data_IF_936817627987
#
_entry.id   IF_936817627987
#
_cell.length_a   1.000
_cell.length_b   1.000
_cell.length_c   1.000
_cell.angle_alpha   90.00
_cell.angle_beta   90.00
_cell.angle_gamma   90.00
#
_symmetry.space_group_name_H-M   'P 1'
#
loop_
_entity.id
_entity.type
_entity.pdbx_description
1 polymer ?
#
# COMPACT_ATOMS: atom_id res chain seq x y z
N UNK A 1 -11.23 -14.37 -2.16
CA UNK A 1 -11.31 -14.17 -3.66
C UNK A 1 -9.92 -13.85 -4.08
N UNK A 2 -9.40 -14.90 -5.22
CA UNK A 2 -8.11 -14.97 -6.18
C UNK A 2 -7.62 -13.43 -6.04
N UNK A 3 -6.37 -13.09 -6.26
CA UNK A 3 -5.64 -11.80 -6.24
C UNK A 3 -5.88 -11.78 -7.94
N UNK A 4 -6.14 -10.51 -8.80
CA UNK A 4 -6.35 -9.96 -10.23
C UNK A 4 -4.91 -9.60 -10.41
N UNK A 5 -4.57 -10.50 -11.25
CA UNK A 5 -3.21 -10.02 -12.08
C UNK A 5 -3.59 -9.76 -13.16
N UNK A 6 -3.07 -8.00 -13.71
CA UNK A 6 -3.44 -7.84 -15.14
C UNK A 6 -1.66 -8.46 -16.12
N UNK A 7 -1.98 -9.14 -17.09
CA UNK A 7 -0.82 -9.97 -17.95
C UNK A 7 -1.08 -9.19 -19.38
N UNK A 8 0.21 -8.52 -19.59
CA UNK A 8 0.05 -7.89 -20.85
C UNK A 8 1.32 -8.16 -21.79
N UNK A 9 1.15 -8.79 -22.77
CA UNK A 9 1.59 -9.01 -24.03
C UNK A 9 1.36 -9.11 -25.45
N UNK A 10 2.09 -8.37 -26.37
CA UNK A 10 1.25 -8.30 -27.68
C UNK A 10 1.27 -9.76 -28.50
N UNK A 11 1.79 -10.84 -28.15
CA UNK A 11 1.57 -12.16 -28.32
C UNK A 11 0.33 -13.22 -27.50
N UNK A 12 -0.58 -12.94 -27.92
CA UNK A 12 -1.54 -14.22 -27.57
C UNK A 12 -1.32 -15.77 -27.08
N UNK A 13 -0.33 -16.46 -28.01
CA UNK A 13 0.15 -17.55 -27.11
C UNK A 13 0.78 -17.49 -25.64
N UNK A 14 1.29 -16.37 -25.74
CA UNK A 14 2.44 -16.15 -24.46
C UNK A 14 1.07 -15.61 -23.35
N UNK A 15 0.24 -15.02 -23.73
CA UNK A 15 -0.63 -14.51 -22.73
C UNK A 15 -1.82 -16.30 -22.19
N UNK A 16 -2.22 -16.88 -23.45
CA UNK A 16 -2.38 -17.99 -23.24
C UNK A 16 -1.84 -19.11 -22.02
N UNK A 17 -0.92 -19.25 -22.47
CA UNK A 17 0.63 -19.78 -21.75
C UNK A 17 0.22 -19.62 -20.01
N UNK A 18 1.00 -18.37 -20.01
CA UNK A 18 1.39 -17.84 -18.83
C UNK A 18 -0.08 -17.94 -17.85
N UNK A 19 -1.20 -17.52 -18.65
CA UNK A 19 -2.75 -17.36 -18.13
C UNK A 19 -3.40 -18.41 -17.18
N UNK A 20 -2.86 -19.77 -18.14
CA UNK A 20 -3.35 -21.02 -17.88
C UNK A 20 -2.69 -21.43 -16.25
N UNK A 21 -1.05 -21.45 -16.31
CA UNK A 21 -0.41 -21.45 -15.36
C UNK A 21 -0.52 -20.76 -13.91
N UNK A 22 -1.00 -19.64 -14.10
CA UNK A 22 -1.52 -18.52 -13.06
C UNK A 22 -3.04 -18.72 -12.61
N UNK A 23 -3.46 -19.20 -13.31
CA UNK A 23 -5.30 -19.35 -13.54
C UNK A 23 -5.88 -20.25 -12.10
N UNK A 24 -4.73 -20.94 -11.10
CA UNK A 24 -4.98 -21.79 -10.67
C UNK A 24 -5.10 -21.21 -9.36
N UNK A 25 -4.28 -20.06 -9.01
CA UNK A 25 -4.13 -19.29 -8.35
C UNK A 25 -4.49 -17.78 -7.80
N UNK A 26 -5.28 -17.46 -9.49
CA UNK A 26 -4.99 -15.91 -9.76
C UNK A 26 -6.23 -15.67 -10.76
N UNK A 27 -6.79 -14.56 -10.71
CA UNK A 27 -7.68 -14.47 -11.67
C UNK A 27 -6.79 -13.23 -12.80
N UNK A 28 -6.84 -14.18 -13.72
CA UNK A 28 -5.97 -13.38 -15.04
C UNK A 28 -6.39 -12.23 -15.73
N UNK A 29 -6.49 -11.33 -16.01
CA UNK A 29 -6.80 -10.10 -16.69
C UNK A 29 -5.67 -10.21 -18.02
N UNK A 30 -6.48 -10.07 -19.07
CA UNK A 30 -5.32 -9.75 -20.55
C UNK A 30 -5.32 -8.76 -21.48
N UNK A 31 -4.51 -7.76 -21.23
CA UNK A 31 -4.14 -6.86 -22.49
C UNK A 31 -3.15 -7.14 -23.62
N UNK A 32 -3.50 -6.98 -24.79
CA UNK A 32 -1.99 -7.07 -25.95
C UNK A 32 -1.39 -5.87 -26.33
N UNK A 33 -1.90 -4.53 -25.46
CA UNK A 33 -0.36 -3.81 -25.39
C UNK A 33 -0.88 -3.01 -24.39
N UNK A 34 0.06 -1.68 -23.86
CA UNK A 34 0.20 -0.63 -22.75
C UNK A 34 -1.24 0.11 -22.32
N UNK A 35 -1.57 0.20 -23.96
CA UNK A 35 -2.95 1.28 -23.77
C UNK A 35 -4.21 0.32 -23.02
N UNK A 36 -4.83 -1.13 -23.79
CA UNK A 36 -5.59 -1.66 -23.13
C UNK A 36 -5.48 -1.87 -22.15
N UNK A 37 -3.98 -2.26 -21.63
CA UNK A 37 -3.80 -2.33 -19.78
C UNK A 37 -4.24 -1.40 -18.56
N UNK A 38 -4.30 0.07 -19.53
CA UNK A 38 -4.34 1.59 -18.61
C UNK A 38 -6.12 1.36 -18.47
N UNK A 39 -6.73 1.06 -19.61
CA UNK A 39 -8.31 0.76 -19.61
C UNK A 39 -8.76 -0.19 -18.85
N UNK A 40 -8.11 -1.34 -18.67
CA UNK A 40 -8.22 -2.38 -17.92
C UNK A 40 -8.48 -1.90 -16.46
N UNK A 41 -7.00 -0.88 -16.11
CA UNK A 41 -6.52 -0.66 -14.88
C UNK A 41 -7.69 0.40 -13.69
N UNK A 42 -7.92 1.13 -15.28
CA UNK A 42 -9.85 2.05 -14.27
C UNK A 42 -10.74 1.48 -14.36
N UNK A 43 -10.94 0.03 -14.68
CA UNK A 43 -12.43 -0.61 -14.33
C UNK A 43 -12.36 -1.98 -13.21
N UNK A 44 -11.23 -2.35 -13.45
CA UNK A 44 -11.07 -3.30 -12.56
C UNK A 44 -9.58 -3.38 -11.40
N UNK A 45 -10.31 -4.41 -10.38
CA UNK A 45 -9.01 -3.83 -9.28
C UNK A 45 -7.62 -4.79 -9.05
N UNK A 46 -6.94 -4.19 -10.01
CA UNK A 46 -5.42 -5.18 -9.77
C UNK A 46 -4.75 -5.18 -9.16
N UNK A 47 -4.50 -6.29 -9.02
CA UNK A 47 -3.16 -6.04 -7.53
C UNK A 47 -1.99 -6.19 -8.04
N UNK A 48 -1.84 -6.62 -9.18
CA UNK A 48 0.13 -7.08 -10.00
C UNK A 48 -0.55 -6.78 -11.37
N UNK A 49 0.60 -6.26 -12.38
CA UNK A 49 0.67 -6.05 -13.40
C UNK A 49 1.94 -6.98 -13.97
N UNK A 50 2.21 -7.44 -14.96
CA UNK A 50 3.17 -8.30 -15.73
C UNK A 50 3.23 -7.73 -17.04
N UNK A 51 3.96 -7.20 -17.72
CA UNK A 51 4.26 -6.56 -18.80
C UNK A 51 5.44 -7.58 -19.26
N UNK A 52 4.87 -7.51 -20.96
CA UNK A 52 6.12 -7.61 -21.81
C UNK A 52 6.51 -6.09 -22.13
N UNK A 53 7.88 -5.98 -22.06
CA UNK A 53 8.39 -4.89 -22.63
C UNK A 53 8.00 -4.04 -24.15
N UNK A 54 8.50 -5.24 -25.32
CA UNK A 54 8.74 -5.07 -26.50
C UNK A 54 6.92 -5.26 -27.05
N UNK A 55 6.32 -3.99 -27.18
CA UNK A 55 4.89 -4.47 -27.80
C UNK A 55 4.70 -2.89 -28.45
N UNK A 56 3.40 -3.21 -29.17
CA UNK A 56 2.95 -1.92 -30.37
C UNK A 56 1.87 -1.15 -29.61
N UNK A 57 1.99 0.12 -29.90
CA UNK A 57 1.17 1.10 -29.39
C UNK A 57 1.65 1.65 -27.93
N UNK A 58 1.81 1.05 -26.75
CA UNK A 58 2.59 1.87 -25.82
C UNK A 58 3.69 0.61 -25.30
N UNK A 59 4.60 0.46 -25.10
CA UNK A 59 5.79 -0.70 -24.87
C UNK A 59 5.36 -0.66 -23.31
N UNK A 60 6.19 -1.36 -22.51
CA UNK A 60 5.84 -1.98 -21.22
C UNK A 60 6.94 -0.61 -20.29
N UNK A 61 7.83 -0.02 -20.70
CA UNK A 61 8.39 0.72 -20.09
C UNK A 61 7.49 2.02 -19.82
N UNK A 62 6.81 2.73 -21.17
CA UNK A 62 5.87 3.65 -21.18
C UNK A 62 4.54 3.14 -20.46
N UNK A 63 4.16 1.98 -19.75
CA UNK A 63 3.06 1.72 -19.38
C UNK A 63 3.10 1.17 -17.98
N UNK A 64 4.74 1.09 -17.54
CA UNK A 64 5.45 1.07 -15.73
C UNK A 64 5.33 2.75 -15.60
N UNK A 65 5.95 3.54 -16.13
CA UNK A 65 5.85 4.82 -16.25
C UNK A 65 4.76 5.46 -15.84
N UNK A 66 3.55 4.97 -16.37
CA UNK A 66 2.38 5.32 -16.40
C UNK A 66 1.48 5.25 -15.50
N UNK A 67 1.71 3.82 -14.95
CA UNK A 67 1.42 3.25 -13.66
C UNK A 67 1.63 3.74 -12.19
N UNK A 68 3.05 3.97 -12.21
CA UNK A 68 3.96 4.48 -11.12
C UNK A 68 3.78 6.27 -10.99
N UNK A 69 3.33 6.86 -11.95
CA UNK A 69 3.03 8.52 -11.64
C UNK A 69 1.43 8.73 -12.16
N UNK A 70 0.99 7.80 -11.94
CA UNK A 70 -0.60 7.92 -11.74
C UNK A 70 -1.20 7.58 -10.28
N UNK A 71 -1.75 8.66 -9.72
CA UNK A 71 -1.90 8.79 -8.56
C UNK A 71 -2.71 7.02 -7.68
N UNK A 72 -3.57 6.66 -9.41
CA UNK A 72 -4.68 6.04 -8.34
C UNK A 72 -4.13 4.73 -8.75
N UNK A 73 -2.82 4.46 -9.51
CA UNK A 73 -2.16 3.29 -9.94
C UNK A 73 -0.95 2.96 -9.38
N UNK A 74 -0.22 4.12 -8.80
CA UNK A 74 1.14 4.16 -8.31
C UNK A 74 1.42 2.82 -7.24
N UNK A 75 0.69 2.30 -6.43
CA UNK A 75 0.87 1.74 -5.38
C UNK A 75 1.00 -0.19 -6.05
N UNK A 76 0.49 -0.20 -7.40
CA UNK A 76 0.05 -1.40 -8.35
C UNK A 76 1.79 -1.74 -8.79
N UNK A 77 2.16 -3.08 -8.20
CA UNK A 77 3.55 -3.61 -8.59
C UNK A 77 3.76 -3.80 -10.18
N UNK A 78 4.25 -4.11 -10.65
CA UNK A 78 5.04 -4.01 -12.04
C UNK A 78 6.26 -5.43 -12.16
N UNK A 79 6.17 -5.97 -13.08
CA UNK A 79 6.68 -7.18 -13.12
C UNK A 79 7.19 -6.93 -14.74
N UNK A 80 8.49 -6.48 -15.29
CA UNK A 80 8.89 -6.61 -16.63
C UNK A 80 9.67 -8.11 -17.04
N UNK A 81 8.59 -8.41 -18.29
CA UNK A 81 9.32 -9.45 -18.89
C UNK A 81 10.06 -8.77 -19.83
N UNK A 82 11.64 -9.38 -20.16
CA UNK A 82 12.63 -8.70 -20.94
C UNK A 82 12.66 -10.19 -21.71
N UNK A 83 13.47 -9.72 -23.04
CA UNK A 83 14.51 -10.44 -23.47
C UNK A 83 15.99 -10.04 -23.58
N UNK A 84 15.96 -8.83 -23.34
CA UNK A 84 17.31 -7.82 -23.37
C UNK A 84 18.11 -8.21 -21.74
N UNK A 85 19.41 -8.89 -21.79
CA UNK A 85 20.26 -9.17 -20.95
C UNK A 85 21.35 -8.23 -20.66
N UNK A 86 21.03 -6.79 -20.77
CA UNK A 86 21.88 -5.73 -21.05
C UNK A 86 21.48 -5.23 -19.71
N UNK A 87 22.76 -5.26 -18.56
CA UNK A 87 22.57 -4.06 -17.63
C UNK A 87 22.29 -2.32 -17.84
N UNK A 88 22.54 -2.16 -18.72
CA UNK A 88 21.71 -0.55 -19.28
C UNK A 88 19.93 -0.61 -19.13
N UNK A 89 19.88 -2.07 -19.64
CA UNK A 89 18.04 -2.06 -19.92
C UNK A 89 17.07 -2.46 -18.29
N UNK A 90 18.23 -3.31 -17.46
CA UNK A 90 18.07 -3.37 -16.38
C UNK A 90 17.93 -1.97 -15.54
N UNK A 91 18.79 -1.37 -15.42
CA UNK A 91 19.29 -0.10 -14.69
C UNK A 91 17.95 0.86 -15.26
N UNK A 92 17.95 1.04 -16.80
CA UNK A 92 16.51 2.17 -17.24
C UNK A 92 15.55 1.62 -16.57
N UNK A 93 14.90 0.08 -16.69
CA UNK A 93 13.40 -0.11 -15.67
C UNK A 93 13.68 0.02 -14.60
N UNK A 94 14.25 0.08 -13.69
CA UNK A 94 14.64 0.09 -12.30
C UNK A 94 14.52 1.53 -12.02
N UNK A 95 14.68 2.18 -12.67
CA UNK A 95 14.87 3.60 -12.87
C UNK A 95 13.21 4.17 -13.17
N UNK A 96 12.30 3.50 -14.02
CA UNK A 96 11.17 3.92 -14.19
C UNK A 96 10.47 3.12 -13.32
N UNK A 97 10.97 2.49 -11.95
CA UNK A 97 9.99 2.22 -10.94
C UNK A 97 9.50 0.82 -11.07
N UNK A 98 9.95 0.00 -11.93
CA UNK A 98 9.64 -1.63 -11.87
C UNK A 98 9.69 -2.17 -10.63
N UNK A 99 8.93 -3.29 -9.90
CA UNK A 99 9.24 -3.61 -8.67
C UNK A 99 10.08 -4.60 -8.90
N UNK A 100 9.82 -5.79 -10.13
CA UNK A 100 10.91 -6.47 -10.36
C UNK A 100 11.39 -6.98 -12.38
N UNK A 101 11.93 -7.64 -12.44
CA UNK A 101 12.54 -7.80 -13.71
C UNK A 101 12.68 -9.28 -13.63
N UNK A 102 12.02 -9.62 -14.98
CA UNK A 102 12.17 -11.37 -15.27
C UNK A 102 12.90 -11.47 -16.80
N UNK A 103 13.74 -12.28 -16.89
CA UNK A 103 14.53 -12.70 -18.26
C UNK A 103 13.74 -13.42 -19.22
N UNK A 104 13.35 -13.55 -20.37
CA UNK A 104 13.18 -14.37 -21.12
C UNK A 104 14.18 -15.48 -21.81
N UNK A 105 13.90 -16.77 -21.33
CA UNK A 105 13.09 -17.24 -21.06
C UNK A 105 13.35 -17.88 -19.60
N UNK A 106 11.94 -17.64 -19.11
CA UNK A 106 11.82 -18.00 -17.67
C UNK A 106 11.27 -19.28 -17.53
N UNK A 107 11.44 -19.57 -16.40
CA UNK A 107 10.31 -20.74 -15.71
C UNK A 107 8.91 -20.21 -14.67
N UNK A 108 7.59 -20.69 -15.53
CA UNK A 108 6.91 -20.52 -14.66
C UNK A 108 6.66 -20.66 -13.12
N UNK A 109 7.06 -21.49 -12.46
CA UNK A 109 7.52 -21.71 -11.07
C UNK A 109 8.56 -20.04 -10.68
N UNK A 110 9.28 -19.67 -11.39
CA UNK A 110 9.97 -18.53 -11.22
C UNK A 110 9.27 -17.12 -11.31
N UNK A 111 8.13 -17.30 -11.96
CA UNK A 111 7.62 -16.24 -12.14
C UNK A 111 6.29 -16.13 -11.08
N UNK A 112 5.83 -17.71 -10.94
CA UNK A 112 4.84 -17.44 -9.61
C UNK A 112 5.81 -17.01 -7.93
N UNK A 113 7.11 -17.48 -7.78
CA UNK A 113 7.58 -17.05 -7.10
C UNK A 113 7.88 -15.42 -6.52
N UNK A 114 8.24 -14.95 -7.48
CA UNK A 114 8.35 -13.55 -7.66
C UNK A 114 6.72 -12.74 -7.53
N UNK A 115 5.56 -13.11 -8.06
CA UNK A 115 4.27 -12.40 -7.90
C UNK A 115 3.82 -13.12 -6.63
N UNK A 116 4.06 -14.27 -5.50
CA UNK A 116 3.76 -14.28 -4.44
C UNK A 116 4.64 -13.59 -3.46
N UNK A 117 6.10 -13.09 -3.71
CA UNK A 117 6.58 -12.56 -2.81
C UNK A 117 6.38 -11.11 -3.23
N UNK A 118 6.21 -10.28 -4.13
CA UNK A 118 5.80 -8.81 -3.97
C UNK A 118 4.02 -8.38 -3.46
N UNK A 119 3.72 -10.17 -3.84
CA UNK A 119 2.27 -9.54 -3.00
C UNK A 119 2.77 -10.00 -1.31
N UNK A 120 3.29 -11.15 -0.71
CA UNK A 120 3.54 -11.14 0.66
C UNK A 120 3.80 -10.36 1.10
N UNK A 121 4.66 -9.36 0.57
CA UNK A 121 5.78 -8.35 1.41
C UNK A 121 5.15 -7.54 1.65
N UNK A 122 4.35 -6.72 0.57
CA UNK A 122 3.17 -5.71 0.94
C UNK A 122 2.33 -5.85 1.78
N UNK A 123 1.76 -7.15 2.01
CA UNK A 123 1.03 -7.53 3.14
C UNK A 123 1.49 -7.73 4.41
N UNK A 124 2.78 -8.00 4.60
CA UNK A 124 3.95 -8.01 5.46
C UNK A 124 3.76 -6.49 6.10
N UNK A 125 4.14 -5.57 5.05
CA UNK A 125 4.64 -3.97 5.37
C UNK A 125 3.15 -3.07 6.00
N UNK A 126 1.99 -3.69 5.56
CA UNK A 126 0.65 -3.61 5.87
C UNK A 126 0.14 -3.80 7.21
N UNK A 127 0.55 -5.30 7.46
CA UNK A 127 0.25 -5.85 9.15
C UNK A 127 1.41 -5.05 10.09
N UNK A 128 2.40 -4.99 9.18
CA UNK A 128 3.71 -4.58 10.65
C UNK A 128 3.42 -2.86 10.94
N UNK A 129 3.02 -2.00 9.89
CA UNK A 129 2.18 -0.92 10.17
C UNK A 129 0.95 -0.46 11.22
N UNK A 130 0.18 -1.79 10.74
CA UNK A 130 -1.31 -1.40 11.82
C UNK A 130 -0.36 -2.38 13.17
N UNK A 131 0.48 -2.85 13.46
CA UNK A 131 0.28 -3.52 14.59
C UNK A 131 1.74 -3.18 15.62
N UNK A 132 2.13 -2.12 14.68
CA UNK A 132 2.94 -1.39 15.86
C UNK A 132 3.04 -0.04 15.88
N UNK A 133 3.39 0.76 17.26
CA UNK A 133 2.91 1.83 17.64
C UNK A 133 3.63 2.50 17.22
N UNK A 134 4.67 2.48 16.93
CA UNK A 134 5.73 3.93 16.95
C UNK A 134 6.26 3.89 14.66
N UNK A 135 5.39 2.60 14.47
CA UNK A 135 6.07 2.94 13.03
C UNK A 135 5.17 3.91 11.73
N UNK A 136 5.79 4.76 11.12
CA UNK A 136 5.22 5.66 10.37
C UNK A 136 4.36 5.25 9.38
N UNK A 137 3.62 6.25 9.07
CA UNK A 137 2.64 5.97 7.67
C UNK A 137 3.51 5.27 6.50
N UNK A 138 4.25 6.21 6.13
CA UNK A 138 5.39 6.07 5.06
C UNK A 138 6.08 4.85 4.75
N UNK A 139 5.68 3.65 5.65
CA UNK A 139 6.60 2.87 5.58
C UNK A 139 5.33 1.71 4.55
N UNK A 140 4.63 2.43 4.62
CA UNK A 140 3.55 1.65 3.46
C UNK A 140 3.68 2.19 1.86
N UNK A 141 4.21 2.93 1.53
CA UNK A 141 4.57 3.59 0.24
C UNK A 141 5.60 2.68 -0.56
N UNK A 142 5.31 2.82 -1.85
CA UNK A 142 5.30 1.78 -2.93
C UNK A 142 6.31 2.86 -4.14
N UNK A 143 6.03 3.91 -4.04
CA UNK A 143 6.08 5.16 -5.28
C UNK A 143 6.33 6.53 -4.25
N UNK A 144 7.02 7.52 -4.80
CA UNK A 144 7.24 8.46 -4.59
C UNK A 144 5.67 9.64 -4.52
N UNK A 145 4.22 9.24 -5.49
CA UNK A 145 3.56 9.36 -5.58
C UNK A 145 2.85 9.15 -3.79
N UNK A 146 3.05 7.96 -3.79
CA UNK A 146 2.00 6.85 -2.38
C UNK A 146 2.70 7.34 -1.18
N UNK A 147 3.84 7.90 -1.32
CA UNK A 147 4.83 8.68 -0.34
C UNK A 147 4.05 10.15 0.07
N UNK A 148 3.99 10.96 -0.77
CA UNK A 148 3.68 12.40 -0.80
C UNK A 148 1.99 12.08 -0.11
N UNK A 149 1.09 11.28 -0.46
CA UNK A 149 -0.03 11.54 -0.49
C UNK A 149 -0.19 10.75 0.88
N UNK A 150 0.55 9.99 1.61
CA UNK A 150 0.28 9.32 2.87
C UNK A 150 1.15 10.34 4.05
N UNK A 151 1.81 11.23 3.33
CA UNK A 151 2.33 12.60 4.46
C UNK A 151 1.29 13.31 4.60
N UNK A 152 0.31 13.93 3.10
CA UNK A 152 -0.29 14.89 3.35
C UNK A 152 -1.77 14.11 4.31
N UNK A 153 -2.04 13.21 3.99
CA UNK A 153 -3.28 12.29 4.91
C UNK A 153 -2.25 12.17 6.28
N UNK A 154 -1.64 11.74 6.24
CA UNK A 154 -0.89 11.89 7.68
C UNK A 154 -1.13 13.04 8.29
N UNK A 155 -1.08 14.40 8.23
CA UNK A 155 -0.42 15.70 8.37
C UNK A 155 -1.96 15.93 8.32
N UNK A 156 -3.34 15.59 7.47
CA UNK A 156 -4.77 16.06 7.92
C UNK A 156 -5.23 15.55 9.05
N UNK A 157 -5.01 13.93 8.82
CA UNK A 157 -5.49 13.71 10.24
C UNK A 157 -5.21 14.03 11.79
N UNK A 158 -3.58 14.60 11.47
CA UNK A 158 -3.06 14.92 12.96
C UNK A 158 -3.20 16.85 12.93
N UNK A 159 -3.91 17.53 12.08
CA UNK A 159 -4.36 19.06 12.45
C UNK A 159 -5.68 18.53 13.38
N UNK A 160 -6.15 17.50 12.63
CA UNK A 160 -7.63 17.15 13.27
C UNK A 160 -7.77 16.47 13.96
N UNK A 161 -6.50 15.69 14.92
CA UNK A 161 -6.46 14.60 16.18
C UNK A 161 -7.65 14.67 17.23
N UNK A 162 -8.03 15.88 17.40
CA UNK A 162 -8.48 16.22 18.99
C UNK A 162 -9.66 16.06 18.38
N UNK A 163 -10.06 15.74 17.14
CA UNK A 163 -11.83 16.41 16.89
C UNK A 163 -12.08 15.04 16.94
N UNK A 164 -13.29 14.74 18.02
CA UNK A 164 -14.17 12.99 17.77
C UNK A 164 -14.57 13.15 16.56
N UNK A 165 -15.21 13.84 15.96
CA UNK A 165 -16.05 14.51 14.78
C UNK A 165 -15.41 14.09 13.76
N UNK A 166 -13.84 13.52 13.46
CA UNK A 166 -13.52 13.73 12.30
C UNK A 166 -14.38 12.55 10.96
N UNK A 167 -14.88 13.05 9.87
CA UNK A 167 -15.66 12.49 9.70
C UNK A 167 -14.63 12.16 8.22
N UNK A 168 -15.33 10.62 7.27
CA UNK A 168 -14.26 10.67 5.88
C UNK A 168 -14.75 11.58 4.79
N UNK A 169 -15.85 12.40 5.14
CA UNK A 169 -16.07 13.61 4.18
C UNK A 169 -15.44 14.71 4.26
N UNK A 170 -15.14 15.28 5.90
CA UNK A 170 -14.25 16.28 6.12
C UNK A 170 -12.85 15.66 5.39
N UNK A 171 -12.06 14.58 5.60
CA UNK A 171 -11.00 14.11 5.60
C UNK A 171 -10.75 14.17 3.65
N UNK A 172 -11.90 13.88 3.47
CA UNK A 172 -11.95 14.40 1.41
C UNK A 172 -11.53 15.33 1.12
N UNK A 173 -12.23 16.21 2.11
CA UNK A 173 -12.51 17.92 1.37
C UNK A 173 -10.93 18.10 1.86
N UNK A 174 -10.18 17.74 2.60
CA UNK A 174 -9.07 18.05 3.43
C UNK A 174 -7.78 18.16 2.16
N UNK A 175 -8.29 17.01 1.27
CA UNK A 175 -6.90 15.74 0.42
C UNK A 175 -7.87 16.31 -0.89
N UNK A 176 -8.94 17.31 -1.11
CA UNK A 176 -9.26 18.06 -2.50
C UNK A 176 -9.53 16.42 -3.20
N UNK A 177 -10.13 16.02 -2.94
CA UNK A 177 -10.74 14.06 -3.30
C UNK A 177 -11.97 14.12 -2.99
N UNK A 178 -12.62 13.37 -3.77
CA UNK A 178 -13.53 12.68 -3.70
C UNK A 178 -13.94 11.74 -2.78
N UNK A 179 -14.83 11.39 -1.89
CA UNK A 179 -15.14 10.88 -0.72
C UNK A 179 -14.72 8.80 -1.17
N UNK A 180 -14.97 8.77 -2.39
CA UNK A 180 -14.96 7.69 -3.49
C UNK A 180 -13.23 7.13 -3.50
N UNK A 181 -12.54 8.16 -4.52
CA UNK A 181 -11.45 7.96 -4.33
C UNK A 181 -10.53 8.09 -3.36
N UNK A 182 -10.40 8.96 -2.16
CA UNK A 182 -10.11 8.57 -0.85
C UNK A 182 -9.89 7.32 -0.55
N UNK A 183 -10.85 6.87 -0.56
CA UNK A 183 -11.55 5.43 0.40
C UNK A 183 -10.67 4.40 -0.93
N UNK A 184 -10.76 4.44 -2.09
CA UNK A 184 -10.37 3.82 -2.85
C UNK A 184 -8.57 3.70 -2.64
N UNK A 185 -7.93 4.59 -2.80
CA UNK A 185 -6.46 5.23 -2.64
C UNK A 185 -5.97 4.15 -1.33
N UNK A 186 -7.23 4.84 -0.04
CA UNK A 186 -6.53 4.66 1.38
C UNK A 186 -6.47 2.61 1.05
N UNK A 187 -7.68 2.43 1.18
CA UNK A 187 -8.01 0.78 0.65
C UNK A 187 -6.73 0.33 -0.05
N UNK A 188 -5.98 0.62 -1.44
CA UNK A 188 -5.60 -0.08 -1.97
C UNK A 188 -3.78 -0.03 -1.35
N UNK A 189 -3.38 1.56 -1.04
CA UNK A 189 -2.17 1.08 -0.22
C UNK A 189 -2.30 0.38 1.50
N UNK A 190 -3.27 0.60 2.19
CA UNK A 190 -3.12 0.16 3.44
C UNK A 190 -3.79 -1.55 3.88
N UNK A 191 -4.67 -1.33 2.98
CA UNK A 191 -5.96 -2.77 2.98
C UNK A 191 -6.70 -1.98 4.33
N UNK A 192 -7.24 -1.07 4.99
CA UNK A 192 -7.54 -0.48 5.83
C UNK A 192 -8.65 0.72 5.63
N UNK A 193 -10.04 0.92 5.68
CA UNK A 193 -10.36 1.83 5.58
C UNK A 193 -10.37 3.40 5.99
N UNK A 194 -10.89 4.22 5.63
CA UNK A 194 -10.33 5.32 6.16
C UNK A 194 -10.91 5.86 7.59
N UNK A 195 -11.82 5.62 8.19
CA UNK A 195 -12.30 5.25 9.62
C UNK A 195 -11.06 4.35 10.59
N UNK A 196 -11.16 3.49 9.95
CA UNK A 196 -9.42 2.09 10.53
C UNK A 196 -8.32 3.28 10.47
N UNK A 197 -7.40 3.99 9.62
CA UNK A 197 -6.43 4.88 9.47
C UNK A 197 -6.68 5.37 10.57
N UNK A 198 -7.56 6.38 10.16
CA UNK A 198 -7.72 7.60 11.19
C UNK A 198 -7.57 6.86 12.55
N UNK A 199 -8.09 5.68 13.25
CA UNK A 199 -8.12 5.37 14.60
C UNK A 199 -6.80 4.82 14.59
N UNK A 200 -6.29 4.00 13.69
CA UNK A 200 -4.86 3.83 13.89
C UNK A 200 -4.02 5.19 14.36
N UNK A 201 -3.90 5.97 13.68
CA UNK A 201 -3.50 7.10 13.52
C UNK A 201 -3.17 8.16 15.26
N UNK A 202 -4.40 7.85 15.39
CA UNK A 202 -5.15 8.50 16.75
C UNK A 202 -4.47 7.41 17.66
N UNK A 203 -4.59 6.42 18.02
CA UNK A 203 -3.25 5.69 18.87
C UNK A 203 -1.79 5.41 18.66
N UNK A 204 -1.29 5.18 17.84
CA UNK A 204 0.14 5.73 17.42
C UNK A 204 0.44 6.89 18.01
N UNK A 205 -0.34 8.44 17.47
CA UNK A 205 -0.19 9.82 18.44
C UNK A 205 -0.13 9.19 19.83
N UNK A 206 -1.34 8.57 20.28
CA UNK A 206 -1.00 8.21 21.66
C UNK A 206 0.32 7.55 22.31
N UNK A 207 0.26 6.40 21.71
CA UNK A 207 1.38 5.54 21.89
C UNK A 207 2.31 6.72 22.12
N UNK A 208 3.03 7.57 21.29
CA UNK A 208 4.32 8.34 21.01
C UNK A 208 3.85 9.25 22.73
N UNK A 209 2.54 9.82 23.00
CA UNK A 209 2.80 10.56 24.02
C UNK A 209 2.72 9.91 25.01
N UNK A 210 2.22 8.44 25.44
CA UNK A 210 2.53 7.92 26.39
C UNK A 210 4.00 7.58 26.75
N UNK A 211 5.08 7.51 25.68
CA UNK A 211 6.24 7.12 25.75
C UNK A 211 6.93 8.19 25.94
N UNK A 212 6.68 9.63 25.49
CA UNK A 212 7.47 10.51 25.73
C UNK A 212 7.57 11.79 27.06
N UNK A 213 6.32 11.75 27.53
CA UNK A 213 5.80 12.13 28.75
C UNK A 213 5.05 11.37 29.52
N UNK A 214 4.70 12.20 30.94
CA UNK A 214 4.51 11.92 32.04
C UNK A 214 2.77 11.92 31.64
N UNK A 215 1.69 12.15 30.85
CA UNK A 215 0.68 12.24 30.82
C UNK A 215 0.04 11.34 31.65
N UNK A 216 -1.13 11.46 31.82
CA UNK A 216 -2.38 10.12 32.50
C UNK A 216 -3.07 9.71 30.93
N UNK A 217 -3.43 8.41 31.26
CA UNK A 217 -4.32 7.95 30.40
C UNK A 217 -5.26 8.78 29.88
N UNK A 218 -6.07 9.30 30.51
CA UNK A 218 -7.45 9.72 30.52
C UNK A 218 -7.04 11.08 29.81
N UNK A 219 -6.00 11.61 30.13
CA UNK A 219 -5.48 13.12 29.24
C UNK A 219 -5.02 12.98 27.67
N UNK A 220 -4.25 11.35 28.00
CA UNK A 220 -3.83 11.18 26.34
C UNK A 220 -4.99 10.84 25.30
N UNK A 221 -6.00 10.62 25.95
CA UNK A 221 -7.53 9.59 25.40
C UNK A 221 -7.98 10.90 24.60
N UNK A 222 -8.34 11.82 25.75
CA UNK A 222 -8.98 13.68 25.04
C UNK A 222 -8.10 13.77 24.04
N UNK A 223 -6.93 14.04 23.96
CA UNK A 223 -5.70 14.81 23.23
C UNK A 223 -5.56 13.96 21.73
N UNK A 224 -5.95 12.51 21.95
CA UNK A 224 -6.20 11.66 20.46
C UNK A 224 -7.64 12.01 20.28
N UNK A 225 -8.70 12.69 20.27
CA UNK A 225 -9.74 12.49 20.10
C UNK A 225 -10.74 11.20 20.48
N UNK A 226 -10.32 10.84 21.56
CA UNK A 226 -11.28 9.17 22.03
C UNK A 226 -12.12 10.17 22.72
N UNK A 227 -13.69 9.68 23.06
CA UNK A 227 -14.72 10.26 24.09
C UNK A 227 -14.37 9.68 25.24
N UNK A 228 -13.95 8.88 25.38
CA UNK A 228 -13.88 7.88 27.06
C UNK A 228 -12.21 7.21 26.85
N UNK A 229 -11.34 7.19 28.05
CA UNK A 229 -10.78 6.03 28.44
C UNK A 229 -10.58 4.55 28.38
N UNK A 230 -11.86 4.47 28.63
CA UNK A 230 -12.46 3.07 28.23
C UNK A 230 -12.29 2.56 27.23
N UNK A 231 -13.08 3.49 26.15
CA UNK A 231 -12.95 3.32 24.62
C UNK A 231 -11.35 3.07 23.84
N UNK A 232 -10.64 4.28 24.74
CA UNK A 232 -9.63 4.41 24.27
C UNK A 232 -8.53 3.13 24.66
N UNK A 233 -8.80 2.72 25.73
CA UNK A 233 -8.10 1.65 26.34
C UNK A 233 -8.42 0.43 25.77
N UNK A 234 -9.53 0.09 25.40
CA UNK A 234 -9.67 -0.79 24.63
C UNK A 234 -9.65 -0.97 23.17
N UNK A 235 -9.56 0.05 22.58
CA UNK A 235 -9.05 0.37 21.00
C UNK A 235 -7.61 0.09 21.08
N UNK A 236 -6.21 0.32 22.33
CA UNK A 236 -5.11 0.52 22.19
C UNK A 236 -4.93 -1.06 22.51
N UNK A 237 -5.71 -1.28 23.37
CA UNK A 237 -5.19 -3.08 24.00
C UNK A 237 -5.51 -4.25 22.38
N UNK A 238 -6.75 -3.44 21.72
CA UNK A 238 -7.11 -4.43 20.37
C UNK A 238 -5.93 -4.35 19.55
N UNK A 239 -5.70 -3.00 19.09
CA UNK A 239 -4.56 -2.73 18.19
C UNK A 239 -3.09 -3.26 18.77
N UNK A 240 -2.82 -3.15 19.92
CA UNK A 240 -0.76 -3.60 20.04
C UNK A 240 -0.86 -4.35 20.87
N UNK A 241 -1.98 -5.31 21.25
CA UNK A 241 -1.61 -6.53 22.42
C UNK A 241 -1.93 -6.11 23.88
N UNK A 242 -1.40 -4.70 24.39
CA UNK A 242 -1.26 -4.34 25.76
C UNK A 242 -2.15 -3.09 26.14
N UNK A 243 -2.15 -3.02 26.87
CA UNK A 243 -2.82 -2.04 27.56
C UNK A 243 -2.14 -0.89 27.89
N UNK A 244 -2.57 0.32 27.88
CA UNK A 244 -1.95 1.77 27.53
C UNK A 244 -0.85 1.91 28.88
N UNK A 245 -1.68 1.84 30.12
CA UNK A 245 -0.52 1.48 31.26
C UNK A 245 0.80 0.43 31.35
N UNK A 246 -0.12 -0.92 30.89
CA UNK A 246 1.29 -1.48 30.38
C UNK A 246 2.60 -1.18 29.50
N UNK A 247 1.88 -0.51 28.71
CA UNK A 247 2.50 0.34 27.23
C UNK A 247 3.73 1.35 28.35
N UNK A 248 3.28 2.62 28.82
CA UNK A 248 3.95 3.42 29.46
C UNK A 248 4.96 2.57 30.71
N UNK A 249 4.17 1.95 31.47
CA UNK A 249 5.74 0.92 32.40
C UNK A 249 6.45 0.67 31.72
N UNK A 250 6.58 -0.06 30.17
CA UNK A 250 7.62 -0.75 29.70
C UNK A 250 8.07 0.45 29.05
N UNK A 251 8.05 1.23 28.79
CA UNK A 251 8.82 2.57 27.90
C UNK A 251 9.09 3.32 28.69
N UNK A 252 9.32 3.36 29.93
CA UNK A 252 9.46 4.14 31.76
C UNK A 252 11.03 3.22 31.56
N UNK A 253 10.79 2.03 31.79
CA UNK A 253 11.94 1.11 32.00
C UNK A 253 12.63 0.55 30.98
N UNK A 254 12.59 0.75 29.55
CA UNK A 254 13.41 1.17 28.57
C UNK A 254 14.21 2.25 28.34
N UNK A 255 13.78 3.28 29.62
CA UNK A 255 14.22 5.14 29.37
C UNK A 255 15.30 4.46 30.13
N UNK A 256 15.38 4.06 31.53
CA UNK A 256 16.07 3.64 32.49
C UNK A 256 17.24 2.52 32.33
N UNK A 257 17.45 2.19 31.23
CA UNK A 257 18.69 1.33 30.82
C UNK A 257 19.65 1.99 29.93
#
# INVERSE_FOLDING_TARGET
MKPVILLVDDNGEILDFISEDLGEKYTVLKAFNGQEALDLLQHEPVQLVISDIMMPVMDGYELCRNIKSNFEYSHIPVILLTAKNTLQSKIEGLEMGADAYIEKPFSPEHLQVQIANLLSNRNKIREFFASSPLVHINTMAYSKADEQFLEELNEAIYQNIENMELSVDQLADFMNMSRATLYRKIKAISNLTPNELINITRLKKAAGLLAEHDYKVYEVAEMTGFSSQTHFGRNFTKQFGISPMEYMALKKAEKRK
#
